data_IF_799076345680
#
_entry.id   IF_799076345680
#
_cell.length_a   1.000
_cell.length_b   1.000
_cell.length_c   1.000
_cell.angle_alpha   90.00
_cell.angle_beta   90.00
_cell.angle_gamma   90.00
#
_symmetry.space_group_name_H-M   'P 1'
#
loop_
_entity.id
_entity.type
_entity.pdbx_description
1 polymer ?
#
# COMPACT_ATOMS: atom_id res chain seq x y z
N UNK A 1 -23.12 -18.84 23.42
CA UNK A 1 -21.63 -18.60 23.11
C UNK A 1 -22.03 -16.65 22.91
N UNK A 2 -21.18 -15.64 23.47
CA UNK A 2 -21.37 -14.07 23.36
C UNK A 2 -20.67 -14.21 22.00
N UNK A 3 -20.89 -13.24 20.91
CA UNK A 3 -20.12 -12.53 20.22
C UNK A 3 -19.20 -11.51 20.69
N UNK A 4 -17.83 -11.85 20.54
CA UNK A 4 -16.94 -11.42 21.63
C UNK A 4 -16.33 -10.55 20.14
N UNK A 5 -17.41 -9.16 20.46
CA UNK A 5 -17.00 -7.94 19.85
C UNK A 5 -15.72 -7.37 20.41
N UNK A 6 -14.22 -7.76 19.41
CA UNK A 6 -12.85 -7.46 19.65
C UNK A 6 -12.42 -6.41 18.86
N UNK A 7 -13.57 -5.37 18.60
CA UNK A 7 -13.21 -3.82 17.91
C UNK A 7 -13.18 -3.19 18.38
N UNK A 8 -13.01 -2.73 19.43
CA UNK A 8 -13.94 -1.36 20.52
C UNK A 8 -12.50 -0.89 20.66
N UNK A 9 -11.11 -1.12 20.72
CA UNK A 9 -9.88 -0.29 21.00
C UNK A 9 -8.91 -0.63 19.75
N UNK A 10 -9.06 -1.09 18.63
CA UNK A 10 -7.70 -1.66 17.82
C UNK A 10 -8.02 -1.10 16.28
N UNK A 11 -8.50 0.32 16.61
CA UNK A 11 -8.62 1.62 15.41
C UNK A 11 -7.43 1.76 15.09
N UNK A 12 -6.65 1.30 13.75
CA UNK A 12 -5.48 1.25 13.34
C UNK A 12 -5.82 2.49 12.09
N UNK A 13 -4.82 3.44 12.54
CA UNK A 13 -5.28 4.41 11.38
C UNK A 13 -4.16 4.29 10.37
N UNK A 14 -5.04 4.21 9.25
CA UNK A 14 -4.73 4.15 7.91
C UNK A 14 -3.99 5.10 7.13
N UNK A 15 -2.92 4.89 5.85
CA UNK A 15 -2.04 5.81 5.43
C UNK A 15 -0.98 6.36 6.55
N UNK A 16 -0.50 5.84 7.37
CA UNK A 16 0.31 5.67 8.41
C UNK A 16 0.03 7.15 9.04
N UNK A 17 -1.34 7.92 9.16
CA UNK A 17 -1.72 8.73 9.57
C UNK A 17 -1.03 9.00 10.91
N UNK A 18 -0.77 7.73 11.52
CA UNK A 18 -0.36 7.93 13.26
C UNK A 18 1.12 8.20 13.37
N UNK A 19 2.28 7.91 12.14
CA UNK A 19 3.43 7.80 11.89
C UNK A 19 3.34 9.49 11.70
N UNK A 20 2.41 10.15 10.52
CA UNK A 20 2.58 11.32 10.24
C UNK A 20 2.58 12.50 11.05
N UNK A 21 2.03 12.46 12.08
CA UNK A 21 1.75 13.41 13.61
C UNK A 21 2.95 13.63 14.57
N UNK A 22 4.49 12.86 14.27
CA UNK A 22 5.57 12.35 15.04
C UNK A 22 6.00 13.48 15.05
N UNK A 23 6.35 14.15 15.95
CA UNK A 23 7.56 15.70 15.90
C UNK A 23 8.74 15.64 15.49
N UNK A 24 9.49 13.92 15.52
CA UNK A 24 10.38 13.86 14.59
C UNK A 24 10.96 12.57 13.68
N UNK A 25 11.71 12.90 12.86
CA UNK A 25 12.26 11.81 11.91
C UNK A 25 11.95 10.76 12.57
N UNK A 26 12.55 10.39 13.48
CA UNK A 26 12.68 9.10 14.13
C UNK A 26 11.88 8.67 15.25
N UNK A 27 11.23 9.50 15.87
CA UNK A 27 9.38 9.01 16.34
C UNK A 27 8.84 8.29 14.67
N UNK A 28 8.89 9.49 13.67
CA UNK A 28 7.79 8.90 12.73
C UNK A 28 8.45 7.50 12.32
N UNK A 29 9.69 7.16 12.11
CA UNK A 29 10.24 5.74 11.68
C UNK A 29 9.88 5.04 12.72
N UNK A 30 9.96 4.80 14.14
CA UNK A 30 9.29 4.37 15.16
C UNK A 30 7.49 3.94 15.27
N UNK A 31 7.05 4.61 14.74
CA UNK A 31 5.57 4.87 14.62
C UNK A 31 4.54 3.80 13.25
N UNK A 32 6.18 3.38 12.35
CA UNK A 32 5.31 2.62 10.94
C UNK A 32 5.05 1.50 11.38
N UNK A 33 3.37 1.04 11.15
CA UNK A 33 2.77 0.01 11.54
C UNK A 33 2.37 -0.54 9.67
N UNK A 34 2.61 -2.26 9.66
CA UNK A 34 2.64 -2.88 8.88
C UNK A 34 1.18 -3.15 8.63
N UNK A 35 0.41 -3.10 9.58
CA UNK A 35 -1.26 -3.26 9.80
C UNK A 35 -2.21 -2.03 8.93
N UNK A 36 -1.33 -0.98 9.06
CA UNK A 36 -2.04 0.72 8.76
C UNK A 36 -1.80 0.29 7.00
N UNK A 37 -3.12 -0.12 6.36
CA UNK A 37 -3.29 0.08 4.69
C UNK A 37 -3.19 1.25 4.28
N UNK A 38 -2.44 1.43 2.95
CA UNK A 38 -2.23 2.50 2.21
C UNK A 38 -3.87 3.40 1.46
N UNK A 39 -3.73 4.61 1.03
CA UNK A 39 -4.70 4.46 -0.11
C UNK A 39 -4.87 3.45 -1.08
N UNK A 40 -5.84 3.27 -1.65
CA UNK A 40 -6.19 2.38 -3.12
C UNK A 40 -5.13 3.60 -4.20
N UNK A 41 -4.91 4.78 -4.13
CA UNK A 41 -4.31 5.27 -4.92
C UNK A 41 -3.13 5.21 -5.12
N UNK A 42 -2.25 5.17 -5.83
CA UNK A 42 -0.72 5.17 -6.33
C UNK A 42 -0.51 6.75 -6.89
N UNK A 43 -0.23 7.48 -6.21
CA UNK A 43 0.34 8.77 -6.95
C UNK A 43 1.71 8.76 -7.62
N UNK A 44 2.61 7.47 -7.61
CA UNK A 44 3.37 7.59 -8.51
C UNK A 44 4.06 6.73 -8.99
N UNK A 45 3.50 7.17 -10.69
CA UNK A 45 3.80 6.52 -11.88
C UNK A 45 4.70 5.10 -11.91
N UNK A 46 4.43 4.44 -12.72
CA UNK A 46 5.67 2.88 -13.04
C UNK A 46 6.05 2.89 -14.40
N UNK A 47 7.37 3.18 -14.61
CA UNK A 47 7.52 3.68 -15.69
C UNK A 47 8.70 1.92 -16.14
N UNK A 48 8.48 1.06 -17.59
CA UNK A 48 9.15 -0.18 -17.72
C UNK A 48 9.60 -0.06 -19.13
N UNK A 49 10.79 -0.41 -18.77
CA UNK A 49 12.03 -0.45 -20.39
C UNK A 49 11.12 -1.73 -20.67
N UNK A 50 11.17 -1.79 -22.03
CA UNK A 50 10.38 -2.75 -23.57
C UNK A 50 11.66 -2.79 -23.94
N UNK A 51 12.13 -4.63 -23.52
CA UNK A 51 13.05 -4.88 -24.15
C UNK A 51 12.62 -6.43 -25.15
N UNK A 52 13.67 -6.46 -26.66
CA UNK A 52 12.83 -7.89 -26.93
C UNK A 52 13.54 -9.00 -26.33
N UNK A 53 12.80 -9.96 -26.13
CA UNK A 53 13.28 -11.33 -25.90
C UNK A 53 12.78 -12.69 -26.35
N UNK A 54 13.64 -13.28 -26.91
CA UNK A 54 14.20 -14.45 -28.06
C UNK A 54 13.25 -13.92 -28.83
N UNK A 55 12.62 -15.11 -29.73
CA UNK A 55 12.54 -15.22 -31.27
C UNK A 55 11.56 -15.45 -31.44
N UNK A 56 10.31 -15.08 -30.86
CA UNK A 56 8.78 -15.35 -30.61
C UNK A 56 8.49 -14.13 -30.01
N UNK A 57 7.67 -12.88 -30.50
CA UNK A 57 7.45 -11.92 -29.56
C UNK A 57 5.56 -11.62 -29.83
N UNK A 58 5.15 -11.41 -28.95
CA UNK A 58 3.57 -10.51 -28.37
C UNK A 58 3.92 -10.17 -27.30
N UNK A 59 4.02 -8.95 -26.59
CA UNK A 59 3.46 -8.58 -25.41
C UNK A 59 3.68 -7.08 -25.69
N UNK A 60 2.49 -6.57 -25.16
CA UNK A 60 1.16 -6.49 -23.21
C UNK A 60 0.22 -6.09 -24.04
N UNK A 61 -0.60 -7.15 -22.76
CA UNK A 61 -2.18 -6.78 -22.97
C UNK A 61 -2.19 -6.35 -21.14
N UNK A 62 -3.10 -5.01 -20.78
CA UNK A 62 -3.61 -5.06 -19.57
C UNK A 62 -5.01 -5.38 -19.62
N UNK A 63 -6.02 -6.19 -18.63
CA UNK A 63 -6.87 -6.16 -18.74
C UNK A 63 -7.25 -6.94 -17.00
N UNK A 64 -7.99 -5.83 -16.04
CA UNK A 64 -8.25 -6.63 -14.84
C UNK A 64 -8.10 -5.01 -14.33
N UNK A 65 -8.56 -4.26 -13.68
CA UNK A 65 -9.09 -2.77 -12.63
C UNK A 65 -7.68 -2.38 -12.09
N UNK A 66 -6.98 -1.56 -12.90
CA UNK A 66 -5.66 -0.92 -12.34
C UNK A 66 -6.42 -0.06 -11.34
N UNK A 67 -6.68 -0.86 -9.78
CA UNK A 67 -6.06 0.31 -9.05
C UNK A 67 -4.58 0.69 -8.67
N UNK A 68 -4.48 1.67 -9.11
CA UNK A 68 -3.75 2.77 -8.82
C UNK A 68 -4.45 3.86 -8.27
#
# INVERSE_FOLDING_TARGET
SKPHGEAGTAFIQTQQLHAAMADTFLEHMCHLAIDSPPIPAQNTGITCTIAPHGDHQERARSHGKLCF
#
